data_IF_163552765375
#
_entry.id   IF_163552765375
#
_cell.length_a   1.000
_cell.length_b   1.000
_cell.length_c   1.000
_cell.angle_alpha   90.00
_cell.angle_beta   90.00
_cell.angle_gamma   90.00
#
_symmetry.space_group_name_H-M   'P 1'
#
loop_
_entity.id
_entity.type
_entity.pdbx_description
1 polymer ?
#
# COMPACT_ATOMS: atom_id res chain seq x y z
N UNK A 1 -18.91 5.21 -6.97
CA UNK A 1 -17.94 3.94 -6.82
C UNK A 1 -16.43 4.12 -7.60
N UNK A 2 -15.84 3.26 -6.62
CA UNK A 2 -14.11 3.38 -6.76
C UNK A 2 -13.63 2.50 -8.35
N UNK A 3 -12.69 2.68 -8.75
CA UNK A 3 -12.38 2.06 -10.37
C UNK A 3 -10.61 1.60 -10.00
N UNK A 4 -9.92 1.02 -10.89
CA UNK A 4 -9.05 1.13 -11.17
C UNK A 4 -8.01 1.91 -11.46
N UNK A 5 -7.21 2.86 -11.53
CA UNK A 5 -6.56 4.26 -11.77
C UNK A 5 -5.26 3.72 -12.69
N UNK A 6 -5.43 3.74 -13.96
CA UNK A 6 -4.32 3.69 -15.12
C UNK A 6 -3.14 4.47 -14.84
N UNK A 7 -2.21 4.99 -14.16
CA UNK A 7 -1.29 5.44 -14.20
C UNK A 7 -0.05 5.67 -15.71
N UNK A 8 0.59 4.55 -15.96
CA UNK A 8 0.96 4.35 -16.93
C UNK A 8 0.82 3.26 -17.41
N UNK A 9 1.77 2.28 -18.82
CA UNK A 9 1.74 1.24 -18.88
C UNK A 9 2.07 0.11 -18.20
N UNK A 10 2.65 0.65 -16.80
CA UNK A 10 3.25 -0.41 -15.99
C UNK A 10 3.37 -0.04 -14.57
N UNK A 11 2.10 0.86 -14.06
CA UNK A 11 1.82 1.73 -12.99
C UNK A 11 0.64 1.78 -12.82
N UNK A 12 -0.21 0.97 -11.53
CA UNK A 12 -2.11 1.29 -11.46
C UNK A 12 -2.24 1.54 -10.29
N UNK A 13 -3.33 1.84 -10.12
CA UNK A 13 -4.17 2.52 -8.17
C UNK A 13 -4.91 1.42 -8.72
N UNK A 14 -5.31 0.37 -7.47
CA UNK A 14 -6.32 -0.75 -7.34
C UNK A 14 -7.06 -0.14 -6.33
N UNK A 15 -8.25 -0.20 -6.02
CA UNK A 15 -9.63 0.35 -4.59
C UNK A 15 -8.74 -1.37 -4.00
N UNK A 16 -9.07 -0.55 -2.73
CA UNK A 16 -8.25 -1.44 -1.54
C UNK A 16 -9.29 -2.78 -1.37
N UNK A 17 -10.47 -2.49 -1.65
CA UNK A 17 -11.43 -3.46 -2.00
C UNK A 17 -11.69 -4.49 -2.91
N UNK A 18 -11.22 -3.95 -4.01
CA UNK A 18 -11.21 -5.18 -5.03
C UNK A 18 -10.47 -6.67 -4.80
N UNK A 19 -9.36 -6.27 -4.50
CA UNK A 19 -8.19 -7.34 -4.24
C UNK A 19 -7.94 -7.48 -2.88
N UNK A 20 -7.57 -8.86 -2.32
CA UNK A 20 -6.88 -8.40 -0.85
C UNK A 20 -5.42 -9.17 -0.90
N UNK A 21 -4.83 -7.80 -1.06
CA UNK A 21 -3.57 -7.73 -0.60
C UNK A 21 -2.63 -8.16 0.69
N UNK A 22 -3.45 -8.59 1.37
CA UNK A 22 -3.03 -8.11 2.70
C UNK A 22 -1.80 -9.16 3.05
N UNK A 23 -1.96 -10.35 2.45
CA UNK A 23 -0.65 -11.23 2.29
C UNK A 23 0.58 -10.79 2.11
N UNK A 24 0.49 -10.30 1.27
CA UNK A 24 1.82 -9.35 0.70
C UNK A 24 2.22 -8.36 1.63
N UNK A 25 1.22 -7.66 1.98
CA UNK A 25 1.10 -6.20 3.16
C UNK A 25 1.37 -6.65 4.36
N UNK A 26 1.35 -8.08 4.94
CA UNK A 26 1.82 -8.34 6.34
C UNK A 26 3.31 -8.27 5.95
N UNK A 27 3.63 -9.42 5.04
CA UNK A 27 4.90 -9.01 5.00
C UNK A 27 5.93 -7.99 4.66
N UNK A 28 5.38 -6.90 4.31
CA UNK A 28 6.10 -5.79 4.57
C UNK A 28 6.10 -4.88 5.68
N UNK A 29 4.85 -5.68 6.33
CA UNK A 29 4.72 -4.55 7.58
C UNK A 29 5.61 -5.17 8.47
N UNK A 30 6.38 -6.30 8.35
CA UNK A 30 7.70 -7.27 9.17
C UNK A 30 8.51 -6.44 9.42
N UNK A 31 8.83 -5.50 8.33
CA UNK A 31 10.16 -4.87 8.52
C UNK A 31 10.25 -3.03 9.37
N UNK A 32 10.91 -3.77 10.49
CA UNK A 32 10.97 -2.44 11.50
C UNK A 32 11.08 -1.10 11.21
N UNK A 33 11.90 -1.06 9.69
CA UNK A 33 12.28 0.26 9.54
C UNK A 33 11.19 1.08 8.75
N UNK A 34 10.86 -0.32 7.96
CA UNK A 34 9.30 0.47 7.49
C UNK A 34 8.04 0.71 8.21
N UNK A 35 8.22 0.07 9.07
CA UNK A 35 7.22 1.01 10.52
C UNK A 35 7.46 1.71 10.94
N UNK A 36 8.61 1.45 11.43
CA UNK A 36 9.20 3.50 12.32
C UNK A 36 8.75 4.46 11.13
N UNK A 37 9.10 4.27 9.54
CA UNK A 37 8.77 5.11 9.07
C UNK A 37 7.28 5.49 8.97
N UNK A 38 6.81 4.76 8.88
CA UNK A 38 4.99 5.04 8.97
C UNK A 38 4.52 5.21 10.56
N UNK A 39 4.72 5.14 11.27
CA UNK A 39 4.35 4.99 12.47
C UNK A 39 5.11 5.10 13.65
N UNK A 40 6.30 5.42 13.75
CA UNK A 40 7.19 5.75 14.33
C UNK A 40 7.52 4.98 15.61
N UNK A 41 7.21 3.49 15.55
CA UNK A 41 7.37 2.43 16.53
C UNK A 41 8.17 1.16 15.61
N UNK A 42 9.27 0.80 16.27
CA UNK A 42 10.16 -0.27 15.77
C UNK A 42 9.61 -1.34 16.42
N UNK A 43 8.46 -2.28 15.77
CA UNK A 43 8.13 -3.08 15.83
C UNK A 43 7.43 -4.17 14.62
N UNK A 44 6.95 -5.46 14.27
CA UNK A 44 6.75 -5.70 13.63
C UNK A 44 4.76 -5.21 13.34
N UNK A 45 3.80 -5.16 12.44
CA UNK A 45 2.40 -5.03 13.01
C UNK A 45 1.51 -6.33 12.88
N UNK A 46 1.48 -6.72 13.98
CA UNK A 46 0.46 -7.85 13.35
C UNK A 46 -0.98 -8.07 12.84
N UNK A 47 -1.41 -8.91 12.08
CA UNK A 47 -2.24 -9.12 11.34
C UNK A 47 -3.61 -8.23 11.64
N UNK A 48 -3.77 -8.24 13.26
CA UNK A 48 -5.08 -7.25 13.51
C UNK A 48 -4.62 -6.08 13.59
N UNK A 49 -3.50 -5.39 13.49
CA UNK A 49 -2.94 -3.84 13.42
C UNK A 49 -3.24 -3.74 12.22
N UNK A 50 -2.56 -4.51 11.16
CA UNK A 50 -2.47 -4.26 9.82
C UNK A 50 -3.76 -4.13 9.55
N UNK A 51 -4.93 -5.04 9.61
CA UNK A 51 -6.30 -4.93 8.97
C UNK A 51 -7.11 -3.68 10.03
N UNK A 52 -6.68 -3.00 11.14
CA UNK A 52 -7.05 -2.11 11.61
C UNK A 52 -6.74 -0.76 11.21
N UNK A 53 -5.18 -0.85 10.35
CA UNK A 53 -4.93 0.41 10.08
C UNK A 53 -5.26 0.78 8.49
N UNK A 54 -5.32 -0.43 7.49
CA UNK A 54 -6.02 -0.42 6.39
C UNK A 54 -7.31 -0.02 6.57
N UNK A 55 -8.65 -0.33 7.91
CA UNK A 55 -9.57 -0.02 7.91
C UNK A 55 -9.89 1.19 8.01
N UNK A 56 -9.41 2.11 9.14
CA UNK A 56 -9.02 3.47 9.43
C UNK A 56 -8.66 3.99 7.97
N UNK A 57 -7.93 3.31 7.13
CA UNK A 57 -7.36 4.68 6.01
C UNK A 57 -8.57 4.51 5.09
N UNK A 58 -9.25 3.44 4.84
CA UNK A 58 -10.60 3.44 4.11
C UNK A 58 -11.54 4.02 4.25
N UNK A 59 -11.70 4.09 5.79
CA UNK A 59 -13.19 5.01 6.43
C UNK A 59 -12.80 6.51 6.08
N UNK A 60 -11.78 6.85 5.87
CA UNK A 60 -11.34 8.50 5.93
C UNK A 60 -10.71 8.72 4.75
N UNK A 61 -10.34 8.05 3.54
CA UNK A 61 -10.21 8.47 2.63
C UNK A 61 -10.52 7.42 1.48
N UNK A 62 -9.73 7.32 0.28
CA UNK A 62 -9.82 6.49 -0.61
C UNK A 62 -8.52 5.79 -0.70
N UNK A 63 -8.36 4.74 -0.26
CA UNK A 63 -7.51 3.71 0.05
C UNK A 63 -7.45 2.78 -1.37
N UNK A 64 -6.37 2.43 -2.07
CA UNK A 64 -5.85 1.88 -3.00
C UNK A 64 -4.55 1.49 -2.99
N UNK A 65 -4.34 0.23 -3.59
CA UNK A 65 -3.31 -0.59 -3.54
C UNK A 65 -2.00 -0.17 -4.89
N UNK A 66 -1.06 0.16 -4.71
CA UNK A 66 0.07 0.82 -5.69
C UNK A 66 0.43 -1.09 -6.17
N UNK A 67 -0.20 -0.91 -7.60
CA UNK A 67 0.12 -2.14 -8.78
C UNK A 67 1.61 -1.74 -9.33
N UNK A 68 2.20 -2.67 -9.89
CA UNK A 68 3.46 -2.54 -10.85
C UNK A 68 3.31 -3.50 -11.34
N UNK A 69 3.85 -3.60 -13.06
CA UNK A 69 3.63 -4.51 -14.25
C UNK A 69 4.81 -4.93 -14.24
N UNK A 70 5.61 -6.30 -14.48
CA UNK A 70 6.58 -6.71 -14.95
C UNK A 70 6.47 -8.36 -15.28
N UNK A 71 7.37 -8.47 -16.43
CA UNK A 71 6.76 -9.78 -17.05
C UNK A 71 5.67 -10.01 -17.56
N UNK A 72 4.49 -9.22 -17.86
CA UNK A 72 3.21 -9.09 -18.32
C UNK A 72 2.27 -9.80 -16.81
N UNK A 73 2.62 -9.02 -16.02
CA UNK A 73 2.08 -9.59 -14.66
C UNK A 73 1.61 -8.06 -13.40
N UNK A 74 0.79 -8.08 -12.77
CA UNK A 74 0.49 -7.11 -11.80
C UNK A 74 0.46 -7.81 -10.69
N UNK A 75 1.60 -6.59 -9.82
CA UNK A 75 1.45 -7.05 -8.24
C UNK A 75 1.67 -6.01 -7.35
N UNK A 76 1.49 -6.63 -6.20
CA UNK A 76 1.64 -5.01 -5.10
C UNK A 76 2.92 -4.40 -4.72
N UNK A 77 2.88 -3.18 -4.80
CA UNK A 77 4.55 -3.21 -4.12
C UNK A 77 3.93 -2.36 -2.93
N UNK A 78 2.87 -1.78 -2.71
CA UNK A 78 2.32 -0.66 -1.96
C UNK A 78 0.66 0.38 -1.43
N UNK A 79 0.87 0.86 -0.58
CA UNK A 79 -0.34 1.31 -0.53
C UNK A 79 -0.41 3.26 -0.46
N UNK A 80 -1.48 3.41 -1.09
CA UNK A 80 -1.90 5.07 -1.01
C UNK A 80 -2.84 5.17 -0.86
N UNK A 81 -3.02 6.36 -0.13
CA UNK A 81 -4.74 6.56 0.77
C UNK A 81 -4.86 8.00 0.22
N UNK A 82 -5.89 8.47 -0.66
CA UNK A 82 -6.17 9.74 -1.73
C UNK A 82 -7.11 10.65 -0.61
N UNK A 83 -6.98 11.60 0.65
CA UNK A 83 -7.53 12.32 1.11
C UNK A 83 -7.42 13.71 0.73
N UNK A 84 -8.19 14.88 1.75
CA UNK A 84 -8.06 15.73 1.30
C UNK A 84 -6.72 17.23 1.85
N UNK A 85 -6.39 16.19 3.00
CA UNK A 85 -5.12 16.97 3.84
C UNK A 85 -3.70 16.45 3.70
N UNK A 86 -3.83 14.88 3.30
CA UNK A 86 -2.83 14.50 3.00
C UNK A 86 -2.62 13.15 1.98
N UNK A 87 -1.61 12.87 1.31
CA UNK A 87 -1.29 11.68 0.66
C UNK A 87 -0.25 10.50 0.96
N UNK A 88 -0.53 9.88 2.21
CA UNK A 88 0.22 9.13 2.27
C UNK A 88 0.37 8.18 1.08
N UNK A 89 1.77 7.44 1.11
CA UNK A 89 2.12 6.47 0.20
C UNK A 89 2.92 5.59 0.66
N UNK A 90 2.35 4.64 0.62
CA UNK A 90 3.95 3.59 1.35
C UNK A 90 4.26 2.80 0.39
N UNK A 91 5.99 2.42 -0.01
CA UNK A 91 5.70 1.85 -0.73
C UNK A 91 6.89 0.29 0.27
N UNK A 92 6.10 -0.79 0.08
CA UNK A 92 6.36 -2.00 1.10
C UNK A 92 7.40 -2.80 0.42
N UNK A 93 7.45 -2.53 -0.75
CA UNK A 93 7.53 -3.97 -1.54
C UNK A 93 9.99 -3.20 -1.68
N UNK A 94 10.78 -3.83 -1.03
CA UNK A 94 12.22 -3.04 -1.02
C UNK A 94 12.46 -2.93 -2.57
N UNK A 95 12.24 -3.54 -3.21
CA UNK A 95 12.64 -3.81 -4.57
C UNK A 95 12.31 -1.94 -5.56
N UNK A 96 11.17 -1.79 -5.05
CA UNK A 96 10.85 -0.41 -5.27
C UNK A 96 10.88 1.05 -4.39
N UNK A 97 11.46 0.45 -3.66
CA UNK A 97 11.82 1.75 -2.42
C UNK A 97 12.86 2.68 -3.45
N UNK A 98 12.71 3.97 -2.88
CA UNK A 98 13.94 4.60 -3.50
C UNK A 98 14.24 4.41 -4.85
N UNK A 99 13.21 4.19 -5.80
CA UNK A 99 12.91 4.45 -7.33
C UNK A 99 12.28 5.84 -7.70
N UNK A 100 11.73 6.48 -7.02
CA UNK A 100 10.94 7.63 -7.83
C UNK A 100 9.47 7.78 -7.77
N UNK A 101 9.46 6.59 -7.66
CA UNK A 101 7.74 5.99 -7.86
C UNK A 101 6.61 7.08 -6.91
#
# INVERSE_FOLDING_TARGET
MKRILQIDNALRLVPYYKVNHCEEAFAWYQDVNLVHLVDGVKRPYSQETLEAMYSHLDQHGELFWIEVKEKGEWFPIGDVTLSQDNLPIVIGNPAYQHRGL
#
